data_IF_671325757052
#
_entry.id   IF_671325757052
#
_cell.length_a   1.000
_cell.length_b   1.000
_cell.length_c   1.000
_cell.angle_alpha   90.00
_cell.angle_beta   90.00
_cell.angle_gamma   90.00
#
_symmetry.space_group_name_H-M   'P 1'
#
loop_
_entity.id
_entity.type
_entity.pdbx_description
1 polymer ?
#
# COMPACT_ATOMS: atom_id res chain seq x y z
N UNK A 1 17.77 -17.01 46.13
CA UNK A 1 18.28 -15.40 45.34
C UNK A 1 18.36 -16.62 43.59
N UNK A 2 18.77 -17.74 43.60
CA UNK A 2 18.44 -17.64 42.10
C UNK A 2 16.76 -18.03 41.43
N UNK A 3 15.97 -17.76 41.82
CA UNK A 3 14.96 -17.97 41.33
C UNK A 3 14.04 -16.63 40.67
N UNK A 4 14.62 -15.47 41.06
CA UNK A 4 14.61 -14.47 40.75
C UNK A 4 15.32 -13.70 39.63
N UNK A 5 16.04 -14.61 39.15
CA UNK A 5 17.00 -13.93 38.03
C UNK A 5 16.36 -14.78 37.12
N UNK A 6 15.90 -16.00 37.14
CA UNK A 6 15.26 -16.90 36.49
C UNK A 6 14.01 -16.30 35.91
N UNK A 7 13.26 -16.06 36.77
CA UNK A 7 12.09 -15.42 36.38
C UNK A 7 12.29 -13.71 35.54
N UNK A 8 13.28 -12.95 35.50
CA UNK A 8 13.68 -11.79 34.90
C UNK A 8 13.48 -12.26 33.61
N UNK A 9 14.61 -13.41 33.65
CA UNK A 9 15.09 -13.65 32.19
C UNK A 9 13.65 -14.43 31.53
N UNK A 10 12.82 -15.22 31.80
CA UNK A 10 11.64 -15.60 31.48
C UNK A 10 10.83 -14.21 30.84
N UNK A 11 10.61 -13.38 31.20
CA UNK A 11 9.97 -12.41 31.08
C UNK A 11 10.56 -11.52 30.10
N UNK A 12 12.11 -11.12 29.98
CA UNK A 12 12.86 -10.68 28.94
C UNK A 12 13.03 -11.54 27.84
N UNK A 13 12.72 -12.72 27.88
CA UNK A 13 12.65 -14.09 26.68
C UNK A 13 11.24 -13.61 25.98
N UNK A 14 10.03 -13.45 27.15
CA UNK A 14 8.79 -13.52 26.71
C UNK A 14 8.75 -11.66 25.46
N UNK A 15 9.28 -10.52 26.56
CA UNK A 15 9.42 -9.43 25.99
C UNK A 15 10.09 -9.68 24.34
N UNK A 16 11.17 -10.02 24.09
CA UNK A 16 11.96 -10.59 23.07
C UNK A 16 10.92 -11.15 22.24
N UNK A 17 10.45 -12.11 22.50
CA UNK A 17 9.39 -12.46 21.51
C UNK A 17 8.73 -12.04 21.05
N UNK A 18 7.75 -10.62 22.07
CA UNK A 18 6.40 -9.58 21.49
C UNK A 18 7.33 -9.03 20.37
N UNK A 19 8.27 -8.48 20.46
CA UNK A 19 8.99 -7.38 19.86
C UNK A 19 8.93 -7.77 18.91
N UNK A 20 9.68 -9.16 18.50
CA UNK A 20 10.18 -9.93 17.16
C UNK A 20 8.96 -10.52 16.39
N UNK A 21 7.93 -10.18 16.21
CA UNK A 21 6.20 -10.56 16.17
C UNK A 21 6.11 -8.88 15.01
N UNK A 22 6.60 -7.50 15.54
CA UNK A 22 6.32 -6.23 15.15
C UNK A 22 6.60 -5.65 13.74
N UNK A 23 7.98 -6.19 13.69
CA UNK A 23 9.26 -6.11 12.82
C UNK A 23 8.49 -7.65 12.05
N UNK A 24 7.37 -7.22 11.44
CA UNK A 24 7.42 -7.52 9.78
C UNK A 24 8.59 -7.14 8.66
N UNK A 25 9.54 -7.73 8.49
CA UNK A 25 10.19 -7.16 7.41
C UNK A 25 9.22 -6.81 6.32
N UNK A 26 9.71 -5.20 6.42
CA UNK A 26 8.90 -4.57 5.05
C UNK A 26 9.44 -5.01 4.06
N UNK A 27 8.99 -6.54 3.59
CA UNK A 27 9.14 -7.00 2.32
C UNK A 27 9.81 -6.42 0.94
N UNK A 28 10.81 -6.53 0.73
CA UNK A 28 11.72 -5.76 -0.54
C UNK A 28 11.01 -5.22 -1.26
N UNK A 29 10.32 -3.86 -0.53
CA UNK A 29 9.43 -2.70 -1.86
C UNK A 29 10.10 -2.19 -2.46
N UNK A 30 9.82 -2.55 -3.70
CA UNK A 30 10.70 -2.10 -5.40
C UNK A 30 10.30 -0.03 -5.05
N UNK A 31 10.79 0.86 -5.15
CA UNK A 31 10.72 2.17 -4.85
C UNK A 31 9.39 2.81 -5.36
N UNK A 32 8.26 2.64 -5.14
CA UNK A 32 7.33 3.99 -5.55
C UNK A 32 6.47 3.91 -4.37
N UNK A 33 6.70 4.84 -4.24
CA UNK A 33 5.89 6.14 -2.98
C UNK A 33 4.29 6.54 -3.59
N UNK A 34 3.41 5.38 -2.97
CA UNK A 34 2.12 5.73 -4.02
C UNK A 34 0.93 5.90 -2.95
N UNK A 35 0.61 7.31 -3.11
CA UNK A 35 -0.42 8.07 -1.92
C UNK A 35 -1.89 8.12 -2.68
N UNK A 36 -3.02 7.38 -1.91
CA UNK A 36 -4.16 8.12 -2.16
C UNK A 36 -4.82 9.12 -1.88
N UNK A 37 -5.86 9.97 -1.96
CA UNK A 37 -6.58 11.09 -1.28
C UNK A 37 -7.97 10.55 -1.36
N UNK A 38 -8.84 10.46 -0.23
CA UNK A 38 -10.36 10.29 -0.85
C UNK A 38 -10.56 11.80 -0.51
N UNK A 39 -11.44 11.94 -1.56
CA UNK A 39 -12.09 13.73 -2.17
C UNK A 39 -13.80 13.97 -1.93
N UNK A 40 -13.78 15.03 -1.72
CA UNK A 40 -15.57 14.97 -1.10
C UNK A 40 -16.19 15.63 -2.73
N UNK A 41 -17.09 14.93 -2.76
CA UNK A 41 -18.01 14.11 -2.69
C UNK A 41 -17.71 12.80 -3.06
N UNK A 42 -16.93 11.81 -2.84
CA UNK A 42 -16.83 10.62 -3.42
C UNK A 42 -16.05 10.03 -4.49
N UNK A 43 -15.46 10.87 -4.83
CA UNK A 43 -13.76 10.52 -5.56
C UNK A 43 -12.85 10.19 -4.83
N UNK A 44 -11.72 9.57 -5.54
CA UNK A 44 -10.36 9.54 -4.87
C UNK A 44 -9.22 9.70 -6.05
N UNK A 45 -8.20 10.29 -5.40
CA UNK A 45 -7.33 10.60 -6.44
C UNK A 45 -5.87 9.75 -5.49
N UNK A 46 -5.06 9.08 -6.33
CA UNK A 46 -4.33 8.25 -6.02
C UNK A 46 -2.57 8.93 -6.70
N UNK A 47 -1.27 9.40 -6.18
CA UNK A 47 -0.47 9.67 -6.92
C UNK A 47 0.76 9.11 -6.83
N UNK A 48 1.58 8.67 -7.29
CA UNK A 48 3.15 7.94 -7.46
C UNK A 48 3.88 8.71 -7.56
N UNK A 49 5.33 8.80 -6.53
CA UNK A 49 6.42 9.71 -7.02
C UNK A 49 7.35 8.45 -8.15
N UNK A 50 8.00 8.09 -8.95
CA UNK A 50 9.01 7.34 -9.40
C UNK A 50 10.44 7.86 -8.80
N UNK A 51 10.89 6.92 -8.00
CA UNK A 51 12.59 6.82 -7.65
C UNK A 51 13.30 7.26 -8.53
N UNK A 52 14.10 8.26 -8.26
CA UNK A 52 15.26 8.96 -9.82
C UNK A 52 15.70 7.81 -9.90
N UNK A 53 16.52 8.03 -11.10
CA UNK A 53 16.69 6.80 -12.22
C UNK A 53 15.29 5.80 -12.96
N UNK A 54 13.95 6.04 -12.85
CA UNK A 54 13.22 5.73 -13.42
C UNK A 54 12.98 6.62 -14.59
N UNK A 55 13.13 5.60 -15.83
CA UNK A 55 13.94 6.60 -17.33
C UNK A 55 12.40 7.49 -17.78
N UNK A 56 12.56 8.56 -18.59
CA UNK A 56 11.18 9.44 -18.81
C UNK A 56 10.40 8.35 -19.61
N UNK A 57 11.00 7.07 -20.00
CA UNK A 57 9.79 6.10 -20.95
C UNK A 57 9.58 4.97 -19.80
N UNK A 58 9.49 4.69 -18.77
CA UNK A 58 8.66 4.05 -18.01
C UNK A 58 7.32 4.10 -17.83
N UNK A 59 6.69 2.93 -18.69
CA UNK A 59 4.80 2.98 -18.21
C UNK A 59 4.53 2.27 -17.23
N UNK A 60 3.75 3.58 -16.49
CA UNK A 60 2.89 3.24 -14.87
C UNK A 60 1.54 2.47 -15.35
N UNK A 61 1.53 1.37 -14.71
CA UNK A 61 0.00 1.03 -14.43
C UNK A 61 0.02 0.72 -12.98
N UNK A 62 -1.47 1.76 -12.99
CA UNK A 62 -2.23 1.59 -11.43
C UNK A 62 -3.51 0.14 -11.52
N UNK A 63 -2.93 -0.78 -10.92
CA UNK A 63 -4.10 -1.74 -10.40
C UNK A 63 -4.98 -1.43 -9.41
N UNK A 64 -6.44 -2.28 -9.33
CA UNK A 64 -6.87 -1.87 -7.82
C UNK A 64 -7.44 -3.51 -7.92
N UNK A 65 -8.05 -3.67 -6.78
CA UNK A 65 -9.18 -4.31 -6.62
C UNK A 65 -9.76 -4.69 -5.04
N UNK A 66 -11.23 -5.04 -5.39
CA UNK A 66 -12.25 -5.33 -3.68
C UNK A 66 -10.81 -6.78 -2.98
N UNK A 67 -10.68 -6.01 -1.83
CA UNK A 67 -10.26 -7.03 -0.99
C UNK A 67 -10.80 -8.07 -0.99
N UNK A 68 -10.40 -9.21 -0.95
CA UNK A 68 -11.19 -10.90 -0.90
C UNK A 68 -11.19 -10.94 -2.50
N UNK A 69 -11.37 -10.33 -3.52
CA UNK A 69 -11.53 -10.19 -4.97
C UNK A 69 -9.86 -11.29 -5.52
N UNK A 70 -9.79 -12.42 -6.57
CA UNK A 70 -9.39 -12.31 -7.25
C UNK A 70 -8.49 -11.24 -8.36
N UNK A 71 -9.29 -11.22 -9.04
CA UNK A 71 -9.13 -10.09 -10.01
C UNK A 71 -9.50 -8.29 -9.92
N UNK A 72 -8.05 -8.20 -10.77
CA UNK A 72 -7.67 -7.00 -10.51
C UNK A 72 -8.01 -5.88 -11.95
N UNK A 73 -8.59 -4.62 -11.21
CA UNK A 73 -9.16 -3.74 -12.48
C UNK A 73 -7.64 -2.59 -13.28
N UNK A 74 -7.82 -1.83 -14.02
CA UNK A 74 -6.88 -1.10 -14.06
C UNK A 74 -7.00 0.26 -14.03
N UNK A 75 -6.56 1.20 -13.54
CA UNK A 75 -7.61 2.51 -13.75
C UNK A 75 -7.56 3.18 -14.96
N UNK A 76 -8.51 3.51 -15.41
CA UNK A 76 -9.75 4.20 -16.28
C UNK A 76 -9.31 5.82 -16.62
N UNK A 77 -8.49 6.63 -15.61
CA UNK A 77 -8.32 7.78 -15.60
C UNK A 77 -6.77 8.42 -15.29
N UNK A 78 -6.13 8.39 -15.71
CA UNK A 78 -4.35 8.87 -15.16
C UNK A 78 -4.54 10.28 -16.24
N UNK A 79 -5.44 11.14 -16.09
CA UNK A 79 -5.04 12.90 -16.80
C UNK A 79 -5.91 13.46 -15.81
N UNK A 80 -7.56 13.07 -15.39
CA UNK A 80 -8.04 13.86 -14.56
C UNK A 80 -7.01 15.02 -13.49
N UNK A 81 -5.96 14.10 -12.93
CA UNK A 81 -5.37 14.34 -11.35
C UNK A 81 -4.05 14.31 -11.55
N UNK A 82 -3.71 14.66 -13.10
CA UNK A 82 -2.23 15.11 -13.56
C UNK A 82 -1.30 14.02 -13.70
N UNK A 83 0.03 14.35 -13.76
CA UNK A 83 1.00 13.30 -14.14
C UNK A 83 0.83 12.46 -12.76
N UNK A 84 1.74 11.15 -13.43
CA UNK A 84 1.81 9.98 -12.30
C UNK A 84 0.68 9.69 -11.29
N UNK A 85 -0.61 10.25 -12.31
CA UNK A 85 -1.56 9.97 -11.31
C UNK A 85 -2.86 8.71 -11.33
N UNK A 86 -3.67 8.33 -10.65
CA UNK A 86 -4.97 8.16 -11.07
C UNK A 86 -6.13 8.27 -10.19
N UNK A 87 -7.03 8.69 -11.07
CA UNK A 87 -8.74 9.26 -10.62
C UNK A 87 -9.66 8.25 -10.80
N UNK A 88 -10.30 8.36 -9.47
CA UNK A 88 -10.88 7.40 -9.26
C UNK A 88 -12.62 8.52 -9.10
N UNK A 89 -13.44 8.05 -10.31
CA UNK A 89 -14.88 8.44 -10.13
C UNK A 89 -15.88 7.71 -9.27
N UNK A 90 -16.75 8.41 -8.67
CA UNK A 90 -17.51 8.01 -7.74
C UNK A 90 -18.38 6.60 -8.34
N UNK A 91 -18.26 6.53 -10.10
CA UNK A 91 -18.58 5.37 -10.07
C UNK A 91 -17.70 3.98 -10.49
N UNK A 92 -16.70 4.49 -10.30
CA UNK A 92 -15.75 3.69 -10.57
C UNK A 92 -15.17 2.94 -8.82
N UNK A 93 -15.79 3.74 -7.84
CA UNK A 93 -15.59 3.19 -6.46
C UNK A 93 -16.69 2.72 -6.37
N UNK A 94 -17.19 1.74 -5.61
CA UNK A 94 -18.36 1.43 -4.70
C UNK A 94 -18.07 1.60 -3.04
N UNK A 95 -18.71 2.26 -2.68
CA UNK A 95 -19.03 2.29 -0.92
C UNK A 95 -19.04 1.08 -0.44
N UNK A 96 -18.44 1.81 0.99
CA UNK A 96 -18.10 0.33 2.27
C UNK A 96 -17.39 -0.72 1.99
N UNK A 97 -16.43 -0.76 0.89
CA UNK A 97 -15.71 -1.50 0.70
C UNK A 97 -14.23 -1.32 0.80
N UNK A 98 -13.59 -1.90 0.98
CA UNK A 98 -12.07 -1.94 1.23
C UNK A 98 -11.29 -2.26 -0.28
N UNK A 99 -10.29 -1.68 -0.78
CA UNK A 99 -9.85 -1.81 -1.84
C UNK A 99 -8.22 -2.04 -1.81
N UNK A 100 -7.52 -3.15 -2.60
CA UNK A 100 -6.07 -3.25 -2.37
C UNK A 100 -5.63 -2.13 -3.44
N UNK A 101 -4.60 -1.16 -3.43
CA UNK A 101 -4.55 -0.57 -4.86
C UNK A 101 -2.82 -0.65 -4.95
N UNK A 102 -2.35 -0.51 -5.95
CA UNK A 102 -0.92 -0.65 -6.29
C UNK A 102 -0.48 -0.01 -7.72
N UNK A 103 0.90 0.10 -7.82
CA UNK A 103 1.61 0.56 -8.95
C UNK A 103 2.52 -0.57 -9.38
N UNK A 104 2.41 -0.80 -10.68
CA UNK A 104 3.63 -1.21 -11.74
C UNK A 104 4.18 -0.75 -12.48
N UNK A 105 5.19 -0.68 -12.75
CA UNK A 105 6.19 -0.38 -13.62
C UNK A 105 7.61 -1.15 -14.01
N UNK A 106 7.16 -1.57 -14.87
CA UNK A 106 8.22 -3.07 -15.74
C UNK A 106 7.93 -3.73 -14.69
N UNK A 107 9.37 -3.57 -14.34
CA UNK A 107 10.13 -5.43 -13.32
C UNK A 107 9.46 -4.88 -11.71
N UNK A 108 8.90 -3.43 -11.57
CA UNK A 108 8.93 -2.68 -9.99
C UNK A 108 7.78 -2.67 -9.88
N UNK A 109 7.03 -3.09 -8.55
CA UNK A 109 5.93 -2.97 -7.96
C UNK A 109 5.71 -1.90 -6.66
N UNK A 110 4.88 -0.90 -6.40
CA UNK A 110 4.67 -0.37 -4.99
C UNK A 110 4.44 -1.29 -4.03
N UNK A 111 4.29 -0.91 -2.98
CA UNK A 111 4.00 -1.96 -1.85
C UNK A 111 1.74 -1.16 -2.13
N UNK A 112 1.30 -2.25 -1.50
CA UNK A 112 -0.38 -2.13 -1.47
C UNK A 112 -0.87 -1.36 -0.75
N UNK A 113 -1.34 -0.37 -1.15
CA UNK A 113 -2.09 0.32 -0.40
C UNK A 113 -3.54 -0.17 -0.28
N UNK A 114 -3.85 0.09 1.27
CA UNK A 114 -5.21 -0.86 1.63
C UNK A 114 -5.67 0.34 2.00
N UNK A 115 -6.91 0.75 1.04
CA UNK A 115 -8.00 1.58 1.37
C UNK A 115 -9.56 1.30 1.59
N UNK A 116 -10.04 1.94 2.91
CA UNK A 116 -11.56 2.09 3.29
C UNK A 116 -12.32 3.33 2.40
N UNK A 117 -13.47 2.85 1.46
CA UNK A 117 -14.17 3.94 1.26
C UNK A 117 -15.58 3.75 2.75
N UNK A 118 -15.88 4.97 3.15
CA UNK A 118 -17.01 5.22 3.97
C UNK A 118 -17.58 6.07 3.43
#
# INVERSE_FOLDING_TARGET
MAGMLNYYFLIWAVIMRISGRHLALKGASSSLHLRCLVLYPKCMSCHWTPQDGAASNTTFHLRYKMRGVTEAEECKDYVTSGPNSCYFSRTNLCLYLTYEIWVEAGNRMSEKLIVNTE
#
